data_IF_539555299619
#
_entry.id   IF_539555299619
#
_cell.length_a   1.000
_cell.length_b   1.000
_cell.length_c   1.000
_cell.angle_alpha   90.00
_cell.angle_beta   90.00
_cell.angle_gamma   90.00
#
_symmetry.space_group_name_H-M   'P 1'
#
loop_
_entity.id
_entity.type
_entity.pdbx_description
1 polymer ?
#
# COMPACT_ATOMS: atom_id res chain seq x y z
N UNK A 1 -10.12 29.16 -10.29
CA UNK A 1 -10.39 28.04 -11.57
C UNK A 1 -9.33 26.67 -11.67
N UNK A 2 -8.41 27.03 -11.50
CA UNK A 2 -7.35 26.29 -11.41
C UNK A 2 -6.98 24.96 -10.78
N UNK A 3 -7.50 25.14 -9.39
CA UNK A 3 -7.68 23.62 -8.82
C UNK A 3 -8.00 21.98 -9.25
N UNK A 4 -9.25 22.27 -9.92
CA UNK A 4 -9.69 21.07 -10.46
C UNK A 4 -8.70 20.23 -11.59
N UNK A 5 -7.84 21.50 -12.50
CA UNK A 5 -6.70 20.94 -13.92
C UNK A 5 -5.84 20.39 -13.12
N UNK A 6 -5.72 20.31 -11.72
CA UNK A 6 -3.86 20.25 -10.95
C UNK A 6 -4.66 19.09 -10.62
N UNK A 7 -5.62 18.58 -10.41
CA UNK A 7 -6.40 17.08 -9.52
C UNK A 7 -6.24 15.99 -10.84
N UNK A 8 -6.93 16.55 -11.89
CA UNK A 8 -6.88 15.43 -12.98
C UNK A 8 -5.32 15.42 -13.68
N UNK A 9 -4.74 16.31 -13.87
CA UNK A 9 -3.40 15.83 -13.66
C UNK A 9 -2.42 15.34 -13.38
N UNK A 10 -2.66 14.99 -12.02
CA UNK A 10 -2.30 14.32 -10.94
C UNK A 10 -2.47 12.81 -11.01
N UNK A 11 -3.58 12.67 -10.76
CA UNK A 11 -4.55 11.44 -11.16
C UNK A 11 -4.27 10.99 -12.69
N UNK A 12 -4.00 11.18 -13.64
CA UNK A 12 -3.59 10.43 -14.85
C UNK A 12 -2.31 9.84 -14.38
N UNK A 13 -0.94 11.10 -14.01
CA UNK A 13 0.20 10.19 -13.74
C UNK A 13 -0.14 9.08 -12.75
N UNK A 14 -0.63 9.08 -11.52
CA UNK A 14 -0.50 8.06 -10.71
C UNK A 14 -1.39 6.97 -11.56
N UNK A 15 -2.41 7.07 -12.04
CA UNK A 15 -3.07 5.78 -12.56
C UNK A 15 -2.13 4.89 -13.73
N UNK A 16 -1.41 5.85 -14.42
CA UNK A 16 -0.59 5.18 -15.45
C UNK A 16 0.43 4.69 -14.75
N UNK A 17 1.08 5.05 -13.92
CA UNK A 17 2.42 4.76 -12.69
C UNK A 17 1.59 3.31 -11.88
N UNK A 18 0.52 3.52 -11.57
CA UNK A 18 -0.34 2.42 -10.91
C UNK A 18 -0.63 1.04 -11.66
N UNK A 19 -0.78 1.21 -13.18
CA UNK A 19 -1.61 0.15 -13.76
C UNK A 19 0.09 -0.28 -14.48
N UNK A 20 1.43 0.39 -15.03
CA UNK A 20 2.74 0.29 -15.05
C UNK A 20 3.02 -0.95 -14.34
N UNK A 21 2.59 -0.49 -12.81
CA UNK A 21 2.84 -1.53 -11.57
C UNK A 21 2.36 -2.75 -11.31
N UNK A 22 1.03 -3.13 -11.81
CA UNK A 22 0.55 -4.08 -11.93
C UNK A 22 0.82 -4.69 -12.87
N UNK A 23 0.82 -4.35 -13.90
CA UNK A 23 0.96 -4.96 -15.34
C UNK A 23 2.65 -5.94 -14.68
N UNK A 24 3.31 -5.17 -14.65
CA UNK A 24 5.13 -5.55 -13.98
C UNK A 24 4.69 -7.00 -13.08
N UNK A 25 3.44 -6.68 -12.28
CA UNK A 25 3.69 -7.67 -10.90
C UNK A 25 2.88 -8.95 -11.33
N UNK A 26 1.97 -8.62 -12.35
CA UNK A 26 1.37 -9.86 -13.18
C UNK A 26 2.38 -11.25 -13.94
N UNK A 27 3.18 -10.05 -14.42
CA UNK A 27 4.00 -10.98 -15.24
C UNK A 27 4.76 -12.03 -14.58
N UNK A 28 5.24 -11.39 -12.89
CA UNK A 28 5.59 -12.51 -12.50
C UNK A 28 4.60 -13.78 -12.09
N UNK A 29 5.23 -14.59 -12.17
CA UNK A 29 4.48 -15.90 -12.39
C UNK A 29 5.02 -16.67 -10.93
N UNK A 30 5.98 -16.65 -10.55
CA UNK A 30 6.54 -17.75 -9.29
C UNK A 30 5.45 -16.58 -7.92
N UNK A 31 5.04 -17.93 -7.22
CA UNK A 31 4.30 -17.11 -6.31
C UNK A 31 5.22 -16.67 -4.97
N UNK A 32 6.22 -17.14 -4.45
CA UNK A 32 7.11 -16.92 -3.67
C UNK A 32 8.13 -15.43 -4.29
N UNK A 33 8.28 -15.19 -5.41
CA UNK A 33 8.38 -13.94 -5.86
C UNK A 33 7.51 -12.95 -6.30
N UNK A 34 6.50 -13.17 -6.26
CA UNK A 34 5.39 -12.40 -6.21
C UNK A 34 5.56 -11.86 -5.27
N UNK A 35 5.25 -12.63 -4.41
CA UNK A 35 5.41 -12.19 -3.06
C UNK A 35 5.85 -11.34 -2.16
N UNK A 36 7.28 -11.50 -2.33
CA UNK A 36 8.26 -10.57 -2.07
C UNK A 36 8.19 -9.30 -3.13
N UNK A 37 8.14 -8.89 -4.59
CA UNK A 37 7.18 -8.39 -4.91
C UNK A 37 6.31 -7.32 -4.76
N UNK A 38 5.24 -8.02 -3.93
CA UNK A 38 4.16 -7.59 -3.64
C UNK A 38 3.87 -6.46 -2.37
N UNK A 39 5.31 -7.28 -1.27
CA UNK A 39 5.71 -6.63 -0.17
C UNK A 39 6.73 -5.54 -0.56
N UNK A 40 7.61 -5.66 -1.51
CA UNK A 40 8.33 -4.84 -2.48
C UNK A 40 7.62 -3.50 -2.35
N UNK A 41 6.98 -3.23 -3.40
CA UNK A 41 6.01 -2.07 -3.79
C UNK A 41 5.16 -1.69 -2.10
N UNK A 42 4.68 -2.28 -1.77
CA UNK A 42 3.88 -2.07 -0.02
C UNK A 42 5.23 -1.06 0.86
N UNK A 43 6.35 -1.46 0.21
CA UNK A 43 7.36 -0.52 1.21
C UNK A 43 7.41 0.43 0.26
N UNK A 44 7.74 0.08 -1.34
CA UNK A 44 7.74 1.33 -1.61
C UNK A 44 7.14 2.51 -1.85
N UNK A 45 5.46 2.17 -2.03
CA UNK A 45 4.52 3.02 -1.62
C UNK A 45 4.76 4.08 -0.22
N UNK A 46 4.25 3.33 1.00
CA UNK A 46 4.15 3.72 2.06
C UNK A 46 5.53 4.76 2.71
N UNK A 47 7.20 3.95 2.04
CA UNK A 47 8.05 4.79 2.16
C UNK A 47 8.29 6.18 1.13
N UNK A 48 7.42 6.48 0.16
CA UNK A 48 7.22 7.65 -1.15
C UNK A 48 6.22 8.14 -0.08
N UNK A 49 5.09 7.69 0.49
CA UNK A 49 4.18 8.69 1.17
C UNK A 49 4.89 9.89 2.17
N UNK A 50 5.97 8.52 3.24
CA UNK A 50 6.50 9.34 4.26
C UNK A 50 7.52 10.57 3.74
N UNK A 51 8.20 9.99 2.57
CA UNK A 51 9.15 10.83 2.13
C UNK A 51 8.56 12.09 1.54
N UNK A 52 7.19 12.52 0.40
CA UNK A 52 7.03 13.38 0.09
C UNK A 52 6.23 14.57 0.80
N UNK A 53 6.16 14.34 2.02
CA UNK A 53 5.83 15.24 3.20
C UNK A 53 7.30 16.34 3.34
N UNK A 54 8.50 16.02 4.45
CA UNK A 54 9.33 16.33 4.04
C UNK A 54 10.42 17.29 2.50
N UNK A 55 10.13 16.08 2.06
CA UNK A 55 11.01 16.87 0.85
C UNK A 55 9.69 18.19 -0.06
N UNK A 56 8.82 17.88 0.44
CA UNK A 56 7.54 19.08 0.13
C UNK A 56 8.11 20.85 0.91
N UNK A 57 8.13 20.19 2.22
CA UNK A 57 8.58 21.05 3.15
C UNK A 57 10.04 21.96 2.96
N UNK A 58 11.16 20.73 2.36
CA UNK A 58 12.15 21.21 2.08
C UNK A 58 11.78 22.07 0.75
N UNK A 59 10.91 22.26 -0.13
CA UNK A 59 10.54 23.47 -1.37
C UNK A 59 11.50 22.13 -2.39
N UNK A 60 11.87 21.35 -2.22
CA UNK A 60 12.46 20.09 -3.49
C UNK A 60 11.92 19.81 -4.45
N UNK A 61 10.36 19.55 -3.74
CA UNK A 61 9.31 19.55 -4.79
C UNK A 61 8.46 20.36 -5.30
N UNK A 62 7.38 20.38 -6.16
CA UNK A 62 5.84 21.18 -5.98
C UNK A 62 5.04 20.78 -6.05
N UNK A 63 4.07 21.24 -5.78
CA UNK A 63 2.26 21.07 -5.41
C UNK A 63 2.42 20.12 -5.81
N UNK A 64 2.20 20.01 -7.30
CA UNK A 64 1.47 18.97 -8.46
C UNK A 64 2.57 17.20 -8.17
N UNK A 65 3.76 17.70 -7.66
CA UNK A 65 5.32 16.50 -7.42
C UNK A 65 4.53 15.44 -6.22
N UNK A 66 4.42 16.89 -5.21
CA UNK A 66 3.99 16.33 -4.05
C UNK A 66 2.73 15.43 -4.18
N UNK A 67 1.37 16.63 -4.83
CA UNK A 67 -0.09 15.34 -5.21
C UNK A 67 0.22 14.03 -5.72
N UNK A 68 1.45 13.94 -6.88
CA UNK A 68 1.49 12.82 -7.42
C UNK A 68 2.23 11.78 -6.72
N UNK A 69 3.43 11.99 -6.06
CA UNK A 69 4.08 11.24 -4.77
C UNK A 69 3.08 10.76 -3.37
N UNK A 70 2.14 11.81 -3.37
CA UNK A 70 1.11 10.90 -2.23
C UNK A 70 0.25 10.14 -2.96
N UNK A 71 -0.50 10.49 -3.90
CA UNK A 71 -1.06 9.76 -4.87
C UNK A 71 -0.92 8.53 -5.04
N UNK A 72 0.29 8.24 -5.85
CA UNK A 72 1.20 7.23 -6.09
C UNK A 72 1.62 6.46 -4.84
N UNK A 73 2.00 6.80 -4.30
CA UNK A 73 2.64 5.92 -2.77
C UNK A 73 1.15 5.29 -2.29
N UNK A 74 0.10 6.04 -1.88
CA UNK A 74 -0.88 5.55 -1.42
C UNK A 74 -1.98 4.10 -2.11
N UNK A 75 -1.53 4.35 -3.82
CA UNK A 75 -1.68 3.43 -4.33
C UNK A 75 -0.95 2.11 -4.83
N UNK A 76 0.19 2.44 -4.50
CA UNK A 76 0.84 1.35 -4.61
C UNK A 76 1.06 0.55 -2.98
N UNK A 77 0.77 1.47 -1.43
CA UNK A 77 0.62 0.96 -0.93
C UNK A 77 -1.05 0.05 -0.95
N UNK A 78 -1.86 0.58 -1.33
CA UNK A 78 -3.44 -0.07 -1.26
C UNK A 78 -3.66 -1.50 -2.39
N UNK A 79 -3.06 -1.08 -3.75
CA UNK A 79 -3.60 -1.92 -4.57
C UNK A 79 -2.81 -3.18 -4.83
N UNK A 80 -1.75 -3.45 -4.78
CA UNK A 80 -1.06 -4.77 -4.32
C UNK A 80 -2.02 -5.56 -3.07
N UNK A 81 -2.08 -4.66 -2.28
CA UNK A 81 -2.90 -5.41 -0.96
C UNK A 81 -3.99 -6.05 -0.95
N UNK A 82 -5.08 -5.38 -1.37
CA UNK A 82 -5.97 -5.58 -2.21
C UNK A 82 -6.12 -6.85 -2.80
N UNK A 83 -5.55 -6.60 -3.82
CA UNK A 83 -5.39 -7.67 -5.36
C UNK A 83 -4.84 -8.87 -5.54
N UNK A 84 -3.84 -8.86 -5.12
CA UNK A 84 -2.66 -9.96 -5.38
C UNK A 84 -2.16 -10.49 -3.64
N UNK A 85 -1.87 -9.59 -2.97
CA UNK A 85 -1.31 -10.25 -1.52
C UNK A 85 -1.67 -11.46 -0.94
N UNK A 86 -2.82 -11.27 -0.63
CA UNK A 86 -4.03 -12.62 -0.16
C UNK A 86 -3.56 -13.55 -1.14
N UNK A 87 -4.27 -13.58 -2.15
CA UNK A 87 -3.94 -14.63 -3.05
C UNK A 87 -2.15 -15.28 -3.24
N UNK A 88 -0.99 -14.30 -3.22
CA UNK A 88 0.00 -14.84 -3.18
C UNK A 88 0.69 -15.27 -1.62
N UNK A 89 -0.57 -15.00 -0.27
CA UNK A 89 -0.25 -15.23 1.11
C UNK A 89 -0.62 -16.83 0.66
N UNK A 90 -1.97 -16.83 0.61
CA UNK A 90 -2.28 -18.13 0.62
C UNK A 90 -1.64 -19.59 -0.27
N UNK A 91 -1.69 -18.93 -2.00
CA UNK A 91 -1.13 -19.88 -2.60
C UNK A 91 0.18 -20.16 -1.88
N UNK A 92 1.13 -19.52 -1.63
CA UNK A 92 2.60 -19.59 -0.87
C UNK A 92 2.66 -20.54 0.01
N UNK A 93 1.79 -20.26 1.15
CA UNK A 93 1.67 -20.53 2.41
C UNK A 93 0.59 -21.62 2.47
N UNK A 94 -0.12 -22.46 1.45
CA UNK A 94 -1.13 -23.67 1.11
C UNK A 94 -2.07 -23.52 2.60
N UNK A 95 -2.77 -22.35 3.11
CA UNK A 95 -3.49 -21.93 3.66
C UNK A 95 -5.01 -22.20 3.42
N UNK A 96 -5.87 -23.38 4.04
CA UNK A 96 -6.39 -23.26 3.56
C UNK A 96 -7.36 -22.18 3.89
N UNK A 97 -8.08 -21.08 3.04
CA UNK A 97 -9.11 -20.04 3.26
C UNK A 97 -9.23 -19.61 1.69
N UNK A 98 -10.27 -18.60 1.90
CA UNK A 98 -10.89 -17.76 0.44
C UNK A 98 -9.85 -16.34 0.57
N UNK A 99 -9.24 -15.86 -0.39
CA UNK A 99 -8.67 -14.58 -0.41
C UNK A 99 -9.18 -13.55 -0.41
N UNK A 100 -10.73 -13.78 -1.01
CA UNK A 100 -11.84 -13.08 -0.67
C UNK A 100 -12.54 -12.46 0.54
N UNK A 101 -12.38 -13.72 1.31
CA UNK A 101 -13.04 -13.51 2.61
C UNK A 101 -11.64 -12.67 3.33
N UNK A 102 -10.53 -12.70 3.20
CA UNK A 102 -9.57 -11.60 3.85
C UNK A 102 -9.35 -10.73 3.66
N UNK A 103 -9.72 -10.39 2.02
CA UNK A 103 -10.26 -8.67 1.57
C UNK A 103 -11.30 -8.06 2.39
N UNK A 104 -12.10 -8.99 2.24
CA UNK A 104 -13.37 -8.11 3.30
C UNK A 104 -13.21 -7.95 4.22
N UNK A 105 -12.39 -8.65 5.44
CA UNK A 105 -12.11 -8.50 6.48
C UNK A 105 -10.94 -7.45 6.55
N UNK A 106 -10.01 -7.08 5.52
CA UNK A 106 -8.79 -6.04 5.66
C UNK A 106 -9.82 -4.69 5.59
N UNK A 107 -10.84 -4.67 4.07
CA UNK A 107 -11.51 -3.82 3.46
C UNK A 107 -12.09 -3.12 5.51
N UNK A 108 -13.45 -4.21 5.82
CA UNK A 108 -14.05 -3.97 6.87
C UNK A 108 -13.43 -3.02 8.00
N UNK A 109 -12.37 -3.85 8.58
CA UNK A 109 -11.41 -2.86 9.34
C UNK A 109 -10.98 -1.70 8.76
N UNK A 110 -10.43 -1.42 7.69
CA UNK A 110 -10.05 -0.25 6.65
C UNK A 110 -10.99 0.69 6.98
N UNK A 111 -12.37 0.88 6.78
CA UNK A 111 -14.27 1.31 6.43
C UNK A 111 -13.67 1.56 8.53
N UNK A 112 -13.73 0.88 9.07
CA UNK A 112 -14.23 1.55 10.38
C UNK A 112 -13.21 2.31 10.86
N UNK A 113 -11.93 1.87 10.65
CA UNK A 113 -10.58 3.26 10.92
C UNK A 113 -10.74 4.26 10.50
N UNK A 114 -11.14 4.50 8.88
CA UNK A 114 -11.58 6.03 8.10
C UNK A 114 -12.40 6.59 9.06
N UNK A 115 -13.73 5.50 9.24
CA UNK A 115 -14.62 6.27 10.29
C UNK A 115 -14.65 6.54 11.39
N UNK A 116 -14.07 5.96 11.90
CA UNK A 116 -13.11 6.34 13.27
C UNK A 116 -11.60 7.37 13.34
N UNK A 117 -11.50 7.46 12.29
CA UNK A 117 -10.14 8.94 12.17
C UNK A 117 -10.93 10.07 11.94
N UNK A 118 -12.34 10.16 11.35
CA UNK A 118 -13.01 11.10 10.63
C UNK A 118 -13.38 11.71 12.27
N UNK A 119 -14.25 11.06 13.03
CA UNK A 119 -14.88 11.19 14.16
C UNK A 119 -14.04 11.72 15.34
N UNK A 120 -12.55 11.12 15.24
CA UNK A 120 -11.37 11.41 16.07
C UNK A 120 -11.21 12.70 15.61
N UNK A 121 -10.79 13.27 15.05
CA UNK A 121 -10.64 14.18 14.24
C UNK A 121 -11.55 15.66 14.75
N UNK A 122 -12.84 15.41 14.71
CA UNK A 122 -13.76 16.59 14.61
C UNK A 122 -13.90 16.70 16.25
N UNK A 123 -13.55 15.72 17.50
CA UNK A 123 -13.56 15.29 18.77
C UNK A 123 -12.37 15.99 19.35
N UNK A 124 -11.14 15.38 18.64
CA UNK A 124 -9.73 15.50 19.50
C UNK A 124 -8.84 16.62 18.90
N UNK A 125 -9.11 17.07 17.65
CA UNK A 125 -7.86 18.04 17.21
C UNK A 125 -8.71 19.36 17.10
N UNK A 126 -9.73 19.39 16.88
CA UNK A 126 -10.74 20.20 17.13
C UNK A 126 -10.04 21.66 15.14
N UNK A 127 -9.92 22.80 15.75
CA UNK A 127 -9.78 23.72 14.60
C UNK A 127 -8.30 23.59 14.10
N UNK A 128 -7.74 22.52 14.07
CA UNK A 128 -6.68 22.70 13.45
C UNK A 128 -6.92 22.76 11.66
N UNK A 129 -5.90 23.22 10.84
CA UNK A 129 -6.25 23.63 9.53
C UNK A 129 -6.14 22.15 8.78
N UNK A 130 -6.96 21.82 7.80
CA UNK A 130 -7.21 20.52 7.05
C UNK A 130 -5.62 20.16 6.24
N UNK A 131 -4.75 21.25 5.74
CA UNK A 131 -3.70 21.06 4.95
C UNK A 131 -2.92 20.54 6.25
N UNK A 132 -2.64 21.00 7.58
CA UNK A 132 -1.47 20.22 8.70
C UNK A 132 -2.17 19.03 8.89
N UNK A 133 -3.12 18.70 9.40
CA UNK A 133 -3.43 17.69 9.54
C UNK A 133 -3.13 16.35 9.23
N UNK A 134 -3.46 16.57 7.56
CA UNK A 134 -3.76 15.73 6.64
C UNK A 134 -1.90 15.04 6.02
N UNK A 135 -0.87 16.23 6.56
CA UNK A 135 0.39 16.15 6.37
C UNK A 135 0.75 15.19 7.54
N UNK A 136 0.62 15.89 8.96
CA UNK A 136 0.76 15.18 9.86
C UNK A 136 0.00 13.46 10.19
N UNK A 137 -0.71 13.41 9.55
CA UNK A 137 -1.49 12.18 9.46
C UNK A 137 -0.70 10.93 8.58
N UNK A 138 -0.36 11.61 6.93
CA UNK A 138 0.28 11.52 6.64
C UNK A 138 1.95 10.67 7.15
N UNK A 139 2.38 11.56 7.95
CA UNK A 139 3.62 10.88 8.00
C UNK A 139 3.32 9.57 8.91
N UNK A 140 2.52 10.23 10.25
CA UNK A 140 2.52 8.86 11.35
C UNK A 140 2.13 7.55 9.95
N UNK A 141 1.13 7.54 9.63
CA UNK A 141 0.50 6.36 8.58
C UNK A 141 1.53 5.78 7.99
N UNK A 142 2.50 6.84 7.10
CA UNK A 142 3.74 5.92 6.70
C UNK A 142 4.47 5.31 7.58
N UNK A 143 4.59 5.79 8.52
CA UNK A 143 5.84 5.31 9.33
C UNK A 143 5.15 3.88 10.18
N UNK A 144 3.83 3.89 10.45
CA UNK A 144 2.91 2.50 10.89
C UNK A 144 2.90 1.49 10.05
N UNK A 145 2.46 1.78 8.86
CA UNK A 145 2.30 1.19 7.93
C UNK A 145 3.72 0.50 7.30
N UNK A 146 4.58 1.05 7.42
CA UNK A 146 6.05 0.70 6.38
C UNK A 146 6.56 -0.64 7.71
N UNK A 147 6.40 -0.25 8.96
CA UNK A 147 6.68 -1.15 10.28
C UNK A 147 5.94 -2.59 10.26
N UNK A 148 4.63 -2.22 9.80
CA UNK A 148 3.51 -3.34 10.06
C UNK A 148 4.23 -3.98 8.27
N UNK A 149 4.47 -3.76 7.16
CA UNK A 149 5.00 -4.27 6.42
C UNK A 149 6.25 -4.91 6.54
N UNK A 150 7.37 -3.92 6.89
CA UNK A 150 8.40 -4.85 7.29
C UNK A 150 8.31 -6.25 7.53
N UNK A 151 7.44 -6.20 9.29
CA UNK A 151 7.19 -7.48 10.61
C UNK A 151 6.33 -8.37 9.68
N UNK A 152 5.38 -8.10 8.86
CA UNK A 152 4.26 -9.17 7.83
C UNK A 152 5.64 -9.18 7.11
N UNK A 153 6.51 -8.77 6.06
CA UNK A 153 7.35 -9.08 4.70
C UNK A 153 8.45 -10.66 5.93
N UNK A 154 8.96 -9.67 6.72
CA UNK A 154 9.79 -10.96 7.09
C UNK A 154 9.02 -12.37 8.28
N UNK A 155 7.78 -12.00 8.41
CA UNK A 155 7.60 -13.12 8.90
C UNK A 155 7.00 -14.33 8.01
N UNK A 156 6.57 -13.39 6.64
CA UNK A 156 5.86 -14.63 5.85
C UNK A 156 7.08 -15.19 4.93
N UNK A 157 8.40 -13.97 4.96
CA UNK A 157 9.59 -14.94 4.34
C UNK A 157 10.04 -15.83 4.83
N UNK A 158 10.05 -15.56 6.54
CA UNK A 158 10.49 -17.09 7.31
C UNK A 158 9.78 -18.33 7.38
N UNK A 159 8.66 -17.86 7.10
CA UNK A 159 7.43 -19.01 6.91
C UNK A 159 7.68 -19.82 5.62
N UNK A 160 7.81 -18.75 4.07
CA UNK A 160 8.38 -19.60 3.38
C UNK A 160 9.54 -20.68 3.24
N UNK A 161 10.12 -20.09 4.19
CA UNK A 161 11.67 -21.08 3.87
C UNK A 161 11.56 -22.51 4.81
N UNK A 162 10.80 -22.48 5.58
CA UNK A 162 10.33 -23.78 6.51
C UNK A 162 8.43 -24.54 5.48
N UNK A 163 9.03 -24.04 4.65
CA UNK A 163 8.02 -25.18 3.71
C UNK A 163 8.65 -25.80 2.98
N UNK A 164 8.62 -27.17 2.86
CA UNK A 164 9.70 -28.15 1.84
C UNK A 164 8.90 -27.95 0.13
N UNK A 165 9.55 -28.00 -0.59
CA UNK A 165 9.54 -28.17 -2.12
C UNK A 165 8.45 -29.04 -2.05
N UNK A 166 7.85 -28.93 -3.00
CA UNK A 166 6.47 -30.22 -3.84
C UNK A 166 7.88 -31.11 -4.35
N UNK A 167 7.90 -32.39 -3.79
CA UNK A 167 8.49 -33.54 -4.63
C UNK A 167 7.95 -33.77 -6.11
N UNK A 168 8.71 -33.53 -7.23
CA UNK A 168 8.61 -33.06 -8.41
C UNK A 168 7.87 -34.83 -8.91
N UNK A 169 7.47 -35.95 -8.18
CA UNK A 169 6.95 -37.52 -8.58
C UNK A 169 5.62 -37.02 -8.19
N UNK A 170 4.86 -36.20 -8.14
CA UNK A 170 3.33 -35.80 -7.75
C UNK A 170 2.97 -35.42 -9.45
N UNK A 171 3.64 -34.80 -10.66
CA UNK A 171 3.34 -34.23 -11.70
C UNK A 171 3.69 -35.42 -12.79
N UNK A 172 3.33 -36.81 -12.56
CA UNK A 172 2.93 -37.86 -13.98
C UNK A 172 1.58 -38.00 -13.55
#
# INVERSE_FOLDING_TARGET
AETPAIFSRSELWVAFGVLATLVTLTLVRDHRRGLICSFGLLLLGTTMLGVSVPLFDAGKIDGLQWMVMVGLGAYLAYVPFGSLLFERVMAATRFPGTAVFTICLADAVGYTGSVGMMVGKDLVVGDMEPLVFFRKMTIWFSIGTTLFFIGGGIYFLRRLRAIPPIPESSAA
#
